data_IF_013300440771
#
_entry.id   IF_013300440771
#
_cell.length_a   1.000
_cell.length_b   1.000
_cell.length_c   1.000
_cell.angle_alpha   90.00
_cell.angle_beta   90.00
_cell.angle_gamma   90.00
#
_symmetry.space_group_name_H-M   'P 1'
#
loop_
_entity.id
_entity.type
_entity.pdbx_description
1 polymer ?
#
# COMPACT_ATOMS: atom_id res chain seq x y z
N UNK A 1 58.84 4.90 9.14
CA UNK A 1 57.96 4.79 8.01
C UNK A 1 56.78 3.95 7.83
N UNK A 2 55.62 4.42 8.20
CA UNK A 2 54.45 4.23 8.17
C UNK A 2 53.28 4.88 7.05
N UNK A 3 52.74 4.22 6.26
CA UNK A 3 51.71 5.05 5.24
C UNK A 3 50.45 5.82 5.70
N UNK A 4 50.47 7.04 5.32
CA UNK A 4 49.57 7.71 6.02
C UNK A 4 48.85 7.32 4.52
N UNK A 5 48.08 6.97 4.41
CA UNK A 5 47.27 6.23 3.05
C UNK A 5 46.03 7.19 3.80
N UNK A 6 46.00 8.58 3.96
CA UNK A 6 44.45 9.55 3.80
C UNK A 6 44.31 9.42 2.48
N UNK A 7 43.25 8.65 2.32
CA UNK A 7 42.20 8.73 0.77
C UNK A 7 41.73 9.96 0.78
N UNK A 8 41.64 10.44 -0.14
CA UNK A 8 40.65 11.57 -0.81
C UNK A 8 39.36 11.07 -1.18
N UNK A 9 38.62 11.37 -0.12
CA UNK A 9 37.09 11.07 -0.13
C UNK A 9 36.66 12.42 -0.98
N UNK A 10 36.27 11.90 -2.49
CA UNK A 10 35.90 12.89 -3.10
C UNK A 10 34.70 13.69 -2.83
N UNK A 11 34.89 15.08 -2.52
CA UNK A 11 33.63 16.02 -2.18
C UNK A 11 32.43 15.60 -2.47
N UNK A 12 32.48 15.22 -3.91
CA UNK A 12 31.11 15.57 -4.61
C UNK A 12 30.47 14.15 -4.81
N UNK A 13 31.05 12.99 -4.36
CA UNK A 13 30.21 11.68 -3.09
C UNK A 13 29.77 12.05 -1.77
N UNK A 14 30.72 12.79 -1.25
CA UNK A 14 30.15 12.94 -0.01
C UNK A 14 28.95 13.81 -0.07
N UNK A 15 28.55 15.31 -1.05
CA UNK A 15 27.51 16.28 -1.26
C UNK A 15 26.58 15.55 -1.41
N UNK A 16 26.75 14.65 -2.79
CA UNK A 16 25.10 13.71 -3.08
C UNK A 16 24.82 13.04 -2.33
N UNK A 17 25.67 12.56 -1.17
CA UNK A 17 24.97 11.44 -0.09
C UNK A 17 24.16 12.27 0.73
N UNK A 18 24.68 13.65 1.42
CA UNK A 18 24.14 14.62 1.85
C UNK A 18 22.52 15.09 1.02
N UNK A 19 22.69 15.38 -0.02
CA UNK A 19 21.25 16.06 -1.31
C UNK A 19 20.45 14.81 -0.93
N UNK A 20 20.75 13.08 -1.14
CA UNK A 20 19.75 12.16 -0.84
C UNK A 20 19.38 11.55 0.26
N UNK A 21 20.05 11.86 1.56
CA UNK A 21 19.33 11.90 2.85
C UNK A 21 18.98 13.45 3.34
N UNK A 22 18.86 14.36 2.70
CA UNK A 22 17.84 15.61 2.67
C UNK A 22 17.10 15.42 2.11
N UNK A 23 16.66 14.87 1.10
CA UNK A 23 15.64 14.75 0.32
C UNK A 23 14.82 13.52 0.69
N UNK A 24 15.09 12.49 1.81
CA UNK A 24 14.57 11.92 2.70
C UNK A 24 14.17 12.11 3.67
N UNK A 25 14.48 13.53 4.16
CA UNK A 25 13.78 13.87 5.37
C UNK A 25 12.73 15.27 4.87
N UNK A 26 12.97 15.41 3.91
CA UNK A 26 11.32 16.29 2.96
C UNK A 26 10.42 16.07 3.89
N UNK A 27 10.00 16.71 4.87
CA UNK A 27 8.69 16.79 5.34
C UNK A 27 7.19 17.28 4.58
N UNK A 28 6.50 16.27 3.59
CA UNK A 28 5.92 16.43 2.85
C UNK A 28 4.53 17.31 4.12
N UNK A 29 4.75 18.23 3.71
CA UNK A 29 3.66 19.31 4.61
C UNK A 29 2.53 19.59 3.83
N UNK A 30 1.53 19.38 3.97
CA UNK A 30 -0.40 19.05 3.58
C UNK A 30 -0.87 20.49 4.59
N UNK A 31 -1.70 21.10 3.86
CA UNK A 31 -3.16 21.60 4.17
C UNK A 31 -3.67 21.00 5.50
N UNK A 32 -4.45 20.97 6.31
CA UNK A 32 -5.38 20.64 7.30
C UNK A 32 -6.38 20.26 6.22
N UNK A 33 -7.49 19.18 7.07
CA UNK A 33 -8.17 18.90 5.88
C UNK A 33 -9.57 19.94 6.43
N UNK A 34 -9.78 19.92 5.06
CA UNK A 34 -11.20 21.07 4.93
C UNK A 34 -12.48 20.34 6.35
N UNK A 35 -12.63 19.00 6.26
CA UNK A 35 -13.23 18.30 6.44
C UNK A 35 -12.86 17.28 7.24
N UNK A 36 -13.13 17.01 8.80
CA UNK A 36 -11.92 16.26 9.21
C UNK A 36 -13.26 14.62 9.51
N UNK A 37 -12.67 13.72 9.41
CA UNK A 37 -13.27 12.83 9.10
C UNK A 37 -12.65 11.98 10.74
N UNK A 38 -13.86 11.83 11.54
CA UNK A 38 -14.11 10.90 12.91
C UNK A 38 -13.86 9.71 13.02
N UNK A 39 -13.43 8.82 13.80
CA UNK A 39 -13.10 7.52 13.91
C UNK A 39 -14.61 6.92 13.49
N UNK A 40 -15.56 7.25 13.77
CA UNK A 40 -16.81 6.69 13.42
C UNK A 40 -16.87 6.78 12.22
N UNK A 41 -16.57 7.86 11.39
CA UNK A 41 -17.26 7.85 9.85
C UNK A 41 -15.60 6.94 9.05
N UNK A 42 -14.32 6.93 9.53
CA UNK A 42 -13.57 5.88 8.73
C UNK A 42 -13.98 4.76 9.22
N UNK A 43 -14.72 4.29 10.42
CA UNK A 43 -15.02 2.82 11.03
C UNK A 43 -16.03 2.56 9.79
N UNK A 44 -17.35 3.01 9.81
CA UNK A 44 -18.78 3.34 8.32
C UNK A 44 -17.50 2.58 6.87
N UNK A 45 -17.15 3.48 7.04
CA UNK A 45 -16.54 3.69 5.26
C UNK A 45 -16.03 2.19 5.39
N UNK A 46 -14.61 2.67 6.26
CA UNK A 46 -13.88 1.27 5.81
C UNK A 46 -14.82 -0.43 5.88
N UNK A 47 -15.66 -0.61 6.98
CA UNK A 47 -17.13 -1.56 6.84
C UNK A 47 -17.76 -1.57 5.83
N UNK A 48 -18.35 -0.53 5.09
CA UNK A 48 -19.26 -0.43 3.77
C UNK A 48 -17.83 -1.04 2.88
N UNK A 49 -16.96 -0.43 2.66
CA UNK A 49 -15.67 -0.64 1.73
C UNK A 49 -15.22 -2.43 1.71
N UNK A 50 -15.68 -2.76 2.70
CA UNK A 50 -15.21 -4.60 3.05
C UNK A 50 -16.21 -5.26 2.63
N UNK A 51 -17.58 -4.73 3.18
CA UNK A 51 -19.18 -4.98 2.85
C UNK A 51 -19.10 -5.59 1.28
N UNK A 52 -18.57 -4.31 0.80
CA UNK A 52 -18.79 -3.87 -0.93
C UNK A 52 -18.43 -4.91 -1.63
N UNK A 53 -17.20 -5.47 -1.09
CA UNK A 53 -16.18 -6.48 -1.78
C UNK A 53 -16.34 -7.49 -1.03
N UNK A 54 -16.75 -8.19 -0.42
CA UNK A 54 -16.45 -9.62 0.45
C UNK A 54 -18.31 -10.03 0.05
N UNK A 55 -19.07 -9.06 -0.13
CA UNK A 55 -20.38 -9.75 -0.44
C UNK A 55 -20.74 -10.26 -2.03
N UNK A 56 -20.42 -9.60 -2.97
CA UNK A 56 -20.22 -10.33 -3.93
C UNK A 56 -19.53 -11.37 -4.28
N UNK A 57 -18.44 -11.60 -3.63
CA UNK A 57 -17.18 -12.61 -3.66
C UNK A 57 -17.95 -13.51 -2.82
N UNK A 58 -18.60 -13.33 -1.68
CA UNK A 58 -18.96 -14.28 -0.91
C UNK A 58 -20.17 -14.81 -1.36
N UNK A 59 -20.99 -14.45 -2.30
CA UNK A 59 -22.19 -14.51 -3.06
C UNK A 59 -21.81 -15.94 -3.95
N UNK A 60 -20.91 -15.35 -4.83
CA UNK A 60 -20.11 -16.22 -5.65
C UNK A 60 -19.88 -17.57 -5.54
N UNK A 61 -19.37 -17.47 -4.10
CA UNK A 61 -18.18 -18.72 -3.45
C UNK A 61 -19.60 -19.52 -3.18
N UNK A 62 -20.29 -18.80 -2.14
CA UNK A 62 -21.55 -19.77 -2.03
C UNK A 62 -22.57 -20.67 -3.04
N UNK A 63 -22.17 -20.48 -4.31
CA UNK A 63 -22.93 -20.81 -5.37
C UNK A 63 -22.42 -21.81 -6.06
N UNK A 64 -21.11 -21.40 -5.42
CA UNK A 64 -20.00 -22.80 -6.66
C UNK A 64 -20.52 -24.57 -6.69
N UNK A 65 -21.47 -24.99 -5.95
CA UNK A 65 -21.99 -26.49 -5.65
C UNK A 65 -22.71 -26.16 -6.68
N UNK A 66 -23.73 -25.63 -6.58
CA UNK A 66 -24.75 -25.60 -8.14
C UNK A 66 -24.53 -25.07 -9.46
N UNK A 67 -23.46 -24.10 -9.73
CA UNK A 67 -22.85 -24.50 -10.86
C UNK A 67 -22.14 -25.13 -11.10
N UNK A 68 -21.53 -26.43 -10.14
CA UNK A 68 -20.61 -27.32 -10.49
C UNK A 68 -21.97 -28.35 -11.14
N UNK A 69 -22.91 -28.47 -10.23
CA UNK A 69 -24.40 -29.15 -10.91
C UNK A 69 -24.68 -29.03 -12.17
N UNK A 70 -25.22 -27.83 -12.65
CA UNK A 70 -25.57 -27.41 -13.69
C UNK A 70 -24.50 -28.21 -14.56
N UNK A 71 -23.40 -27.82 -14.39
CA UNK A 71 -22.07 -27.78 -15.68
C UNK A 71 -22.56 -29.80 -15.78
N UNK A 72 -22.86 -30.43 -15.03
CA UNK A 72 -23.00 -31.59 -15.74
C UNK A 72 -24.33 -31.89 -16.65
N UNK A 73 -23.92 -32.54 -17.86
CA UNK A 73 -25.62 -32.49 -18.83
C UNK A 73 -26.03 -33.83 -18.38
N UNK A 74 -27.55 -33.74 -18.76
CA UNK A 74 -28.27 -34.54 -18.40
C UNK A 74 -27.76 -36.16 -19.00
N UNK A 75 -28.20 -36.96 -18.15
CA UNK A 75 -28.31 -38.63 -18.72
C UNK A 75 -28.81 -38.73 -19.93
N UNK A 76 -28.20 -38.81 -21.14
CA UNK A 76 -28.88 -39.30 -22.52
C UNK A 76 -29.49 -40.47 -22.35
#
# INVERSE_FOLDING_TARGET
>A
MLAFLRGAVQPVTVCRARDIVQKRNSSIYSKPPKSKIGPGQSFLIMSVFAVALLAPAGWILHHIPEYRQRAKPPPS
#
